data_IF_508737137263
#
_entry.id   IF_508737137263
#
_cell.length_a   1.000
_cell.length_b   1.000
_cell.length_c   1.000
_cell.angle_alpha   90.00
_cell.angle_beta   90.00
_cell.angle_gamma   90.00
#
_symmetry.space_group_name_H-M   'P 1'
#
loop_
_entity.id
_entity.type
_entity.pdbx_description
1 polymer ?
#
# COMPACT_ATOMS: atom_id res chain seq x y z
N UNK A 1 8.53 50.25 60.30
CA UNK A 1 7.68 49.31 60.67
C UNK A 1 7.65 47.97 60.18
N UNK A 2 7.62 47.01 61.21
CA UNK A 2 7.60 45.75 60.92
C UNK A 2 6.08 45.18 60.29
N UNK A 3 6.37 44.25 59.00
CA UNK A 3 5.07 43.09 59.31
C UNK A 3 5.97 41.88 58.61
N UNK A 4 5.95 40.78 59.51
CA UNK A 4 6.21 39.73 59.52
C UNK A 4 4.57 39.26 58.82
N UNK A 5 4.83 38.22 57.41
CA UNK A 5 3.88 37.07 57.12
C UNK A 5 3.96 36.51 56.49
N UNK A 6 3.93 34.89 57.25
CA UNK A 6 3.67 33.65 57.17
C UNK A 6 3.23 32.93 55.97
N UNK A 7 3.45 31.57 56.08
CA UNK A 7 2.56 30.51 55.43
C UNK A 7 3.91 30.12 53.89
N UNK A 8 4.67 29.04 53.77
CA UNK A 8 4.52 27.56 54.26
C UNK A 8 3.45 27.00 52.59
N UNK A 9 4.30 26.65 51.83
CA UNK A 9 4.39 25.33 51.41
C UNK A 9 3.01 24.73 51.03
N UNK A 10 2.47 24.75 49.38
CA UNK A 10 1.85 23.75 49.14
C UNK A 10 2.77 23.13 47.41
N UNK A 11 3.24 21.81 47.76
CA UNK A 11 3.58 20.86 46.81
C UNK A 11 2.52 20.83 45.81
N UNK A 12 2.94 21.34 44.46
CA UNK A 12 1.92 20.73 43.53
C UNK A 12 2.86 19.66 42.68
N UNK A 13 2.88 18.41 42.88
CA UNK A 13 3.32 17.08 42.22
C UNK A 13 2.23 17.37 40.97
N UNK A 14 3.07 17.85 39.61
CA UNK A 14 2.48 17.35 38.43
C UNK A 14 2.55 16.41 37.36
N UNK A 15 1.40 14.99 38.10
CA UNK A 15 1.65 13.78 37.05
C UNK A 15 1.86 13.89 35.27
N UNK A 16 3.35 13.98 34.93
CA UNK A 16 3.69 13.91 34.15
C UNK A 16 3.06 12.47 33.36
N UNK A 17 1.67 12.68 32.78
CA UNK A 17 0.80 11.43 32.01
C UNK A 17 1.88 11.59 30.86
N UNK A 18 2.76 10.41 30.59
CA UNK A 18 3.83 10.21 29.40
C UNK A 18 2.70 9.31 28.84
N UNK A 19 1.88 9.81 27.62
CA UNK A 19 1.49 9.14 26.72
C UNK A 19 2.61 8.89 26.07
N UNK A 20 2.91 7.35 26.14
CA UNK A 20 3.39 6.44 25.53
C UNK A 20 2.68 6.61 24.47
N UNK A 21 2.85 7.02 23.06
CA UNK A 21 2.44 6.75 21.84
C UNK A 21 2.99 5.40 21.22
N UNK A 22 2.45 4.70 21.47
CA UNK A 22 3.03 3.09 20.99
C UNK A 22 2.89 3.37 19.29
N UNK A 23 3.90 3.70 19.08
CA UNK A 23 4.15 3.50 17.33
C UNK A 23 4.11 2.12 16.99
N UNK A 24 2.92 1.61 16.93
CA UNK A 24 2.64 -0.28 16.33
C UNK A 24 3.76 0.40 14.91
N UNK A 25 4.47 -0.04 14.85
CA UNK A 25 5.52 -0.32 13.18
C UNK A 25 4.53 -0.78 12.29
N UNK A 26 4.30 -0.03 11.68
CA UNK A 26 2.97 -0.36 9.91
C UNK A 26 4.10 -1.43 9.67
N UNK A 27 3.70 -2.29 9.54
CA UNK A 27 4.06 -3.66 9.18
C UNK A 27 3.62 -3.26 7.54
N UNK A 28 4.72 -2.74 6.43
CA UNK A 28 4.35 -2.60 4.98
C UNK A 28 4.32 -3.97 4.56
N UNK A 29 2.87 -4.80 3.89
CA UNK A 29 2.65 -5.34 3.26
C UNK A 29 3.66 -5.84 1.88
N UNK A 30 4.74 -6.62 1.88
CA UNK A 30 5.24 -7.34 0.52
C UNK A 30 4.68 -7.37 -0.39
N UNK A 31 5.10 -6.77 -1.64
CA UNK A 31 4.38 -7.69 -2.86
C UNK A 31 4.54 -9.23 -2.70
N UNK A 32 5.54 -9.60 -2.57
CA UNK A 32 5.87 -11.21 -2.28
C UNK A 32 4.67 -12.41 -1.28
N UNK A 33 4.75 -11.56 0.10
CA UNK A 33 3.52 -12.04 1.14
C UNK A 33 2.02 -12.10 0.21
N UNK A 34 1.96 -11.00 -0.65
CA UNK A 34 0.56 -10.78 -1.16
C UNK A 34 0.56 -12.62 -2.55
N UNK A 35 1.39 -12.59 -3.08
CA UNK A 35 1.13 -13.05 -3.84
C UNK A 35 1.53 -14.67 -3.37
N UNK A 36 2.50 -14.62 -2.72
CA UNK A 36 2.34 -15.98 -2.05
C UNK A 36 1.36 -16.73 -1.55
N UNK A 37 0.16 -15.82 -0.79
CA UNK A 37 -0.94 -16.20 0.18
C UNK A 37 -2.13 -16.34 -1.54
N UNK A 38 -1.86 -15.36 -2.74
CA UNK A 38 -3.13 -15.19 -3.73
C UNK A 38 -2.59 -16.72 -4.54
N UNK A 39 -1.38 -17.56 -4.53
CA UNK A 39 -1.34 -18.33 -5.58
C UNK A 39 -2.28 -19.53 -5.36
N UNK A 40 -2.84 -20.12 -6.58
CA UNK A 40 -4.26 -20.87 -6.07
C UNK A 40 -4.00 -22.24 -6.25
N UNK A 41 -2.51 -22.15 -7.11
CA UNK A 41 -1.35 -23.51 -6.70
C UNK A 41 -1.26 -24.21 -5.43
N UNK A 42 -0.80 -23.48 -4.94
CA UNK A 42 -0.26 -23.34 -3.44
C UNK A 42 -1.48 -22.81 -2.11
N UNK A 43 -2.39 -22.44 -2.76
CA UNK A 43 -3.76 -22.00 -1.49
C UNK A 43 -4.71 -22.33 -1.98
N UNK A 44 -5.50 -22.44 -1.21
CA UNK A 44 -7.44 -22.88 -1.07
C UNK A 44 -8.25 -21.82 -2.11
N UNK A 45 -9.17 -22.13 -2.52
CA UNK A 45 -9.96 -21.14 -2.73
C UNK A 45 -10.27 -20.01 -2.25
N UNK A 46 -10.73 -20.77 -1.03
CA UNK A 46 -11.48 -20.27 0.51
C UNK A 46 -10.50 -19.40 0.73
N UNK A 47 -9.23 -19.69 1.47
CA UNK A 47 -8.23 -19.02 2.05
C UNK A 47 -7.71 -17.61 1.08
N UNK A 48 -7.79 -18.41 -0.32
CA UNK A 48 -7.57 -16.68 -1.60
C UNK A 48 -8.41 -16.01 -1.04
N UNK A 49 -10.10 -16.30 -0.83
CA UNK A 49 -10.92 -15.31 -0.72
C UNK A 49 -10.72 -14.77 0.40
N UNK A 50 -10.95 -15.25 1.51
CA UNK A 50 -10.58 -14.20 2.87
C UNK A 50 -9.31 -13.74 3.07
N UNK A 51 -8.41 -14.10 2.36
CA UNK A 51 -7.70 -13.12 2.36
C UNK A 51 -7.53 -12.24 1.54
N UNK A 52 -7.96 -12.27 0.22
CA UNK A 52 -7.88 -11.06 -0.29
C UNK A 52 -9.08 -9.80 0.47
N UNK A 53 -10.28 -10.49 0.95
CA UNK A 53 -11.49 -9.84 1.53
C UNK A 53 -10.06 -8.72 2.74
N UNK A 54 -9.64 -9.94 3.70
CA UNK A 54 -8.89 -8.77 4.54
C UNK A 54 -7.99 -7.73 4.28
N UNK A 55 -7.35 -7.92 3.22
CA UNK A 55 -6.86 -7.10 2.80
C UNK A 55 -7.62 -5.78 1.89
N UNK A 56 -8.39 -6.06 1.33
CA UNK A 56 -9.50 -4.82 0.67
C UNK A 56 -9.47 -3.62 1.09
N UNK A 57 -8.39 -2.83 0.09
CA UNK A 57 -8.55 -1.16 0.88
C UNK A 57 -7.07 -1.11 1.95
N UNK A 58 -6.37 -1.61 1.93
CA UNK A 58 -5.48 -1.75 2.60
C UNK A 58 -4.15 -0.94 1.71
N UNK A 59 -3.58 -0.10 2.05
CA UNK A 59 -2.46 1.09 0.84
C UNK A 59 -1.28 -0.06 0.88
N UNK A 60 -1.27 -0.37 0.14
CA UNK A 60 0.74 -0.84 -0.03
C UNK A 60 1.56 0.52 -1.40
N UNK A 61 2.78 0.03 -0.56
CA UNK A 61 3.68 1.31 -2.07
C UNK A 61 5.03 -0.54 -2.04
N UNK A 62 4.79 -0.07 -3.51
CA UNK A 62 5.80 -1.08 -4.37
C UNK A 62 6.67 -0.61 -4.88
N UNK A 63 7.44 -1.25 -5.82
CA UNK A 63 8.09 -1.01 -7.18
C UNK A 63 7.87 -1.92 -8.36
N UNK A 64 8.33 -1.70 -9.07
CA UNK A 64 7.99 -2.56 -10.13
C UNK A 64 8.37 -1.52 -11.61
N UNK A 65 8.37 -2.46 -12.70
CA UNK A 65 9.06 -1.84 -14.55
C UNK A 65 7.56 -1.75 -14.76
N UNK A 66 7.19 -0.72 -15.80
CA UNK A 66 5.97 -0.41 -16.50
C UNK A 66 6.11 -1.24 -17.76
N UNK A 67 5.07 -1.79 -17.84
CA UNK A 67 5.12 -3.38 -19.11
C UNK A 67 4.53 -2.55 -20.30
N UNK A 68 3.06 -1.43 -19.57
CA UNK A 68 2.00 -1.03 -21.02
C UNK A 68 1.28 0.03 -20.16
N UNK A 69 0.74 1.16 -20.39
CA UNK A 69 0.05 2.28 -20.33
C UNK A 69 -0.87 2.41 -21.15
N UNK A 70 -2.45 2.20 -20.44
CA UNK A 70 -3.17 2.44 -21.05
C UNK A 70 -4.52 3.07 -20.45
N UNK A 71 -5.80 4.05 -21.49
CA UNK A 71 -6.30 4.72 -20.80
C UNK A 71 -6.00 5.99 -21.34
N UNK A 72 -6.54 7.18 -19.94
CA UNK A 72 -6.49 8.49 -20.34
C UNK A 72 -7.28 9.34 -19.29
N UNK A 73 -7.64 10.48 -20.16
CA UNK A 73 -7.67 12.13 -18.77
C UNK A 73 -8.71 11.62 -17.79
N UNK A 74 -9.92 10.60 -17.84
CA UNK A 74 -10.28 10.31 -16.51
C UNK A 74 -10.12 9.05 -15.51
N UNK A 75 -9.24 8.30 -16.37
CA UNK A 75 -8.59 6.99 -15.57
C UNK A 75 -7.34 6.81 -16.65
N UNK A 76 -6.33 6.13 -15.73
CA UNK A 76 -4.89 5.50 -16.32
C UNK A 76 -5.40 4.46 -15.71
N UNK A 77 -4.57 3.05 -16.93
CA UNK A 77 -4.76 2.03 -16.28
C UNK A 77 -2.62 1.51 -16.64
N UNK A 78 -1.92 1.04 -15.31
CA UNK A 78 -1.05 1.34 -15.96
C UNK A 78 -0.63 -0.57 -15.23
N UNK A 79 0.26 -1.23 -16.37
CA UNK A 79 0.57 -2.83 -16.00
C UNK A 79 1.78 -2.81 -15.59
N UNK A 80 2.32 -3.22 -14.37
CA UNK A 80 3.76 -3.06 -13.87
C UNK A 80 3.95 -4.67 -13.62
N UNK A 81 5.10 -4.99 -14.04
CA UNK A 81 6.20 -6.18 -13.83
C UNK A 81 7.00 -5.73 -12.27
N UNK A 82 6.42 -6.54 -11.17
CA UNK A 82 7.78 -6.81 -10.12
C UNK A 82 8.19 -7.93 -10.97
N UNK A 83 9.61 -8.07 -10.94
CA UNK A 83 10.41 -9.05 -11.62
C UNK A 83 11.07 -10.08 -10.64
N UNK A 84 10.75 -9.77 -9.54
CA UNK A 84 11.18 -10.49 -8.39
C UNK A 84 9.65 -12.05 -8.15
N UNK A 85 9.02 -11.72 -8.99
CA UNK A 85 8.27 -12.86 -8.84
C UNK A 85 7.71 -13.15 -10.37
N UNK A 86 6.86 -14.17 -10.73
CA UNK A 86 6.16 -14.92 -11.93
C UNK A 86 5.27 -14.18 -12.80
N UNK A 87 5.65 -13.55 -13.86
CA UNK A 87 4.34 -12.64 -14.80
C UNK A 87 3.33 -13.19 -15.37
N UNK A 88 2.13 -12.63 -15.81
CA UNK A 88 1.31 -12.95 -16.10
C UNK A 88 0.94 -12.05 -17.72
N UNK A 89 1.32 -12.50 -18.60
CA UNK A 89 1.66 -12.05 -20.00
C UNK A 89 2.07 -10.41 -19.92
N UNK A 90 3.35 -10.84 -18.99
CA UNK A 90 4.39 -9.84 -19.13
C UNK A 90 4.35 -8.74 -17.61
N UNK A 91 3.10 -8.59 -16.79
CA UNK A 91 3.34 -8.02 -15.81
C UNK A 91 2.04 -8.91 -14.34
N UNK A 92 1.92 -8.50 -13.31
CA UNK A 92 1.71 -8.74 -12.26
C UNK A 92 0.63 -7.93 -11.35
N UNK A 93 0.57 -6.98 -11.45
CA UNK A 93 0.18 -5.59 -10.76
C UNK A 93 -0.01 -4.70 -12.09
N UNK A 94 -1.68 -4.33 -11.87
CA UNK A 94 -2.35 -3.25 -12.45
C UNK A 94 -2.87 -2.28 -11.55
N UNK A 95 -1.87 -0.87 -11.99
CA UNK A 95 -2.79 0.17 -11.04
C UNK A 95 -3.88 0.99 -11.80
N UNK A 96 -4.36 1.43 -11.15
CA UNK A 96 -5.80 2.07 -11.23
C UNK A 96 -5.72 3.68 -10.70
N UNK A 97 -5.53 4.36 -11.70
CA UNK A 97 -5.40 5.90 -11.02
C UNK A 97 -6.49 6.65 -11.81
N UNK A 98 -7.27 7.04 -10.67
CA UNK A 98 -8.30 8.30 -11.16
C UNK A 98 -8.53 9.44 -11.18
N UNK A 99 -9.03 10.49 -12.55
CA UNK A 99 -8.98 11.69 -12.69
C UNK A 99 -7.55 12.11 -12.20
N UNK A 100 -7.34 13.62 -12.41
CA UNK A 100 -6.37 14.26 -12.92
C UNK A 100 -5.43 14.86 -11.87
N UNK A 101 -5.41 13.62 -11.10
CA UNK A 101 -4.25 13.77 -10.03
C UNK A 101 -3.08 13.11 -10.36
N UNK A 102 -2.88 12.80 -11.31
CA UNK A 102 -1.03 12.48 -11.93
C UNK A 102 -1.04 12.47 -13.30
N UNK A 103 -0.93 13.57 -14.13
CA UNK A 103 -1.05 13.58 -15.78
C UNK A 103 0.64 12.89 -16.04
N UNK A 104 1.36 12.81 -15.22
CA UNK A 104 2.98 11.95 -15.42
C UNK A 104 2.54 10.26 -15.56
N UNK A 105 1.68 10.25 -14.72
CA UNK A 105 0.96 8.72 -15.18
C UNK A 105 0.61 8.02 -16.37
N UNK A 106 0.09 9.31 -17.29
CA UNK A 106 -0.29 8.87 -18.65
C UNK A 106 0.99 8.74 -19.36
N UNK A 107 1.70 9.82 -19.43
CA UNK A 107 3.90 10.02 -19.72
C UNK A 107 4.75 9.10 -19.32
N UNK A 108 4.25 7.66 -18.58
CA UNK A 108 5.25 6.88 -18.43
C UNK A 108 5.24 5.94 -19.45
N UNK A 109 6.26 5.23 -19.95
CA UNK A 109 6.95 4.37 -20.85
C UNK A 109 7.39 2.90 -20.75
N UNK A 110 7.14 2.21 -21.61
CA UNK A 110 7.78 0.62 -20.94
C UNK A 110 8.96 0.49 -20.79
N UNK A 111 9.51 -0.03 -19.81
CA UNK A 111 10.71 -0.25 -19.51
C UNK A 111 10.77 0.71 -18.31
N UNK A 112 10.20 1.72 -17.51
CA UNK A 112 10.26 2.65 -16.82
C UNK A 112 10.18 1.91 -15.59
N UNK A 113 11.22 1.73 -14.53
CA UNK A 113 11.16 1.34 -13.25
C UNK A 113 10.27 2.71 -11.93
N UNK A 114 9.33 2.31 -11.55
CA UNK A 114 8.76 3.51 -10.71
C UNK A 114 8.38 2.95 -9.32
N UNK A 115 8.59 3.64 -8.77
CA UNK A 115 7.68 3.47 -7.46
C UNK A 115 6.15 3.92 -7.62
N UNK A 116 5.67 3.19 -6.69
CA UNK A 116 4.17 3.38 -6.16
C UNK A 116 3.23 2.86 -5.03
N UNK A 117 2.12 3.86 -4.76
CA UNK A 117 1.47 3.01 -4.12
C UNK A 117 -0.23 2.92 -4.87
N UNK A 118 -1.10 2.40 -3.85
CA UNK A 118 -2.30 2.15 -4.24
C UNK A 118 -2.97 1.06 -3.04
N UNK A 119 -4.35 1.26 -3.31
CA UNK A 119 -5.47 0.68 -2.57
C UNK A 119 -5.36 -1.05 -2.95
N UNK A 120 -4.97 -2.04 -2.11
CA UNK A 120 -5.54 -3.40 -2.85
C UNK A 120 -7.08 -3.52 -2.93
N UNK A 121 -7.24 -3.97 -4.32
CA UNK A 121 -8.62 -3.81 -4.39
C UNK A 121 -9.14 -5.66 -4.55
N UNK A 122 -8.75 -6.63 -5.60
CA UNK A 122 -8.85 -7.18 -6.17
C UNK A 122 -7.77 -8.21 -6.87
N UNK A 123 -7.83 -9.53 -7.44
CA UNK A 123 -6.38 -9.96 -7.89
C UNK A 123 -7.26 -10.95 -8.91
N UNK A 124 -6.46 -11.87 -10.26
CA UNK A 124 -7.00 -12.40 -10.96
C UNK A 124 -6.02 -13.70 -11.09
N UNK A 125 -6.21 -14.71 -10.65
CA UNK A 125 -5.34 -15.92 -11.08
C UNK A 125 -5.03 -16.24 -12.26
N UNK A 126 -3.59 -16.96 -12.75
CA UNK A 126 -3.67 -17.13 -14.40
C UNK A 126 -3.23 -18.43 -14.26
N UNK A 127 -3.43 -18.94 -14.88
CA UNK A 127 -3.18 -20.77 -15.09
C UNK A 127 -2.32 -21.31 -14.92
N UNK A 128 -1.17 -20.51 -14.96
CA UNK A 128 0.54 -20.96 -14.55
C UNK A 128 0.95 -20.81 -13.12
N UNK A 129 -0.42 -20.30 -12.52
CA UNK A 129 -0.05 -20.30 -10.61
C UNK A 129 0.81 -18.72 -10.96
N UNK A 130 0.66 -17.64 -12.00
CA UNK A 130 1.06 -16.35 -11.88
C UNK A 130 -0.47 -15.79 -11.47
N UNK A 131 0.03 -14.62 -10.62
CA UNK A 131 -1.50 -13.43 -9.86
C UNK A 131 -1.11 -12.45 -10.71
N UNK A 132 -2.19 -11.86 -10.89
CA UNK A 132 -1.98 -10.35 -11.23
C UNK A 132 -3.29 -9.67 -9.88
N UNK A 133 -2.22 -8.62 -9.29
CA UNK A 133 -2.62 -7.57 -8.60
C UNK A 133 -3.19 -6.40 -8.92
N UNK A 134 -4.39 -6.13 -8.35
CA UNK A 134 -5.26 -4.74 -8.88
C UNK A 134 -5.32 -3.52 -7.25
N UNK A 135 -4.54 -2.59 -7.65
CA UNK A 135 -4.60 -1.75 -7.17
C UNK A 135 -5.94 -0.58 -7.65
N UNK A 136 -6.70 0.41 -6.77
CA UNK A 136 -7.57 1.57 -7.12
C UNK A 136 -6.82 2.70 -6.64
N UNK A 137 -7.03 3.56 -6.53
CA UNK A 137 -6.35 4.92 -6.39
C UNK A 137 -4.94 5.11 -6.33
N UNK A 138 -4.00 4.40 -7.44
CA UNK A 138 -2.81 4.61 -7.12
C UNK A 138 -2.11 5.92 -7.74
N UNK A 139 -1.05 5.70 -7.47
CA UNK A 139 0.18 7.26 -7.13
C UNK A 139 1.28 7.22 -7.75
N UNK A 140 1.68 7.33 -8.48
CA UNK A 140 3.42 7.37 -8.47
C UNK A 140 4.66 8.64 -7.70
N UNK A 141 5.25 7.86 -7.00
CA UNK A 141 6.23 8.65 -6.32
C UNK A 141 7.51 8.62 -6.84
#
# INVERSE_FOLDING_TARGET
MIQFRFILTILLCLPLLFFTVNSTASHTLTFGEVIDNLDLKAQTKYHVKEYIKSLRGTEVSWKGEVTDVTGGRNKVRIMVANTDRPTVKGYNIVLTIYNDYDSAAANLKKGQIIKFSGALNNFKGGRNGGVIVFLDNARIK
#
